data_IF_298737783513
#
_entry.id   IF_298737783513
#
_cell.length_a   1.000
_cell.length_b   1.000
_cell.length_c   1.000
_cell.angle_alpha   90.00
_cell.angle_beta   90.00
_cell.angle_gamma   90.00
#
_symmetry.space_group_name_H-M   'P 1'
#
loop_
_entity.id
_entity.type
_entity.pdbx_description
1 polymer ?
#
# COMPACT_ATOMS: atom_id res chain seq x y z
N UNK A 1 -1.61 9.02 14.98
CA UNK A 1 -1.37 10.41 16.05
C UNK A 1 -1.90 9.89 17.36
N UNK A 2 -1.59 10.55 18.32
CA UNK A 2 -1.99 10.66 19.53
C UNK A 2 -2.45 11.65 19.97
N UNK A 3 -2.49 12.38 21.29
CA UNK A 3 -2.82 13.64 21.60
C UNK A 3 -2.01 14.40 22.83
N UNK A 4 -0.66 13.66 22.76
CA UNK A 4 0.13 14.23 23.68
C UNK A 4 1.59 14.64 21.78
N UNK A 5 2.37 15.10 22.44
CA UNK A 5 3.20 15.69 21.71
C UNK A 5 4.85 14.75 21.65
N UNK A 6 4.75 14.36 20.75
CA UNK A 6 5.13 14.87 19.32
C UNK A 6 4.16 13.96 18.32
N UNK A 7 3.44 13.00 19.10
CA UNK A 7 2.43 12.64 18.01
C UNK A 7 0.84 13.55 17.88
N UNK A 8 0.46 14.37 18.03
CA UNK A 8 -0.68 15.51 18.21
C UNK A 8 -0.82 16.56 17.42
N UNK A 9 0.21 16.71 16.56
CA UNK A 9 0.22 17.57 14.82
C UNK A 9 1.33 17.16 13.61
N UNK A 10 1.41 17.25 12.72
CA UNK A 10 2.06 17.48 11.70
C UNK A 10 3.66 17.77 11.86
N UNK A 11 3.55 18.85 12.30
CA UNK A 11 4.91 19.79 12.95
C UNK A 11 5.84 18.79 13.94
N UNK A 12 5.38 18.77 14.58
CA UNK A 12 6.11 17.55 15.90
C UNK A 12 6.19 16.17 15.34
N UNK A 13 5.43 15.23 14.75
CA UNK A 13 5.60 14.60 14.40
C UNK A 13 6.50 14.32 13.39
N UNK A 14 6.86 15.25 12.43
CA UNK A 14 8.08 15.17 11.13
C UNK A 14 9.08 15.46 11.95
N UNK A 15 9.09 15.95 12.96
CA UNK A 15 10.35 16.72 13.63
C UNK A 15 10.74 15.39 14.43
N UNK A 16 9.87 14.67 14.84
CA UNK A 16 10.33 13.58 15.53
C UNK A 16 10.68 12.15 14.46
N UNK A 17 9.90 11.78 13.66
CA UNK A 17 10.59 10.91 12.14
C UNK A 17 11.65 11.42 12.03
N UNK A 18 11.87 12.18 11.78
CA UNK A 18 13.55 12.78 11.33
C UNK A 18 14.61 13.02 12.25
N UNK A 19 14.56 13.04 13.12
CA UNK A 19 15.29 12.93 14.45
C UNK A 19 15.92 11.11 14.39
N UNK A 20 14.99 10.14 13.74
CA UNK A 20 14.87 9.16 13.91
C UNK A 20 15.73 8.31 12.58
N UNK A 21 15.69 8.96 12.04
CA UNK A 21 16.36 9.68 10.18
C UNK A 21 15.65 8.33 9.18
N UNK A 22 14.64 8.87 9.45
CA UNK A 22 13.46 9.15 8.00
C UNK A 22 13.48 10.01 7.43
N UNK A 23 13.07 10.13 6.11
CA UNK A 23 13.47 10.97 4.71
C UNK A 23 11.87 11.63 4.24
N UNK A 24 11.03 10.94 4.35
CA UNK A 24 9.98 11.24 4.12
C UNK A 24 8.37 10.37 5.22
N UNK A 25 7.26 11.16 4.63
CA UNK A 25 6.09 10.67 5.23
C UNK A 25 4.94 10.35 5.05
N UNK A 26 4.37 9.06 4.72
CA UNK A 26 3.26 8.85 4.20
C UNK A 26 2.23 9.78 5.22
N UNK A 27 1.06 10.79 4.61
CA UNK A 27 0.28 11.42 5.04
C UNK A 27 -1.37 10.98 5.24
N UNK A 28 -1.52 10.22 6.72
CA UNK A 28 -2.76 9.61 6.45
C UNK A 28 -4.28 10.74 6.28
N UNK A 29 -5.42 10.72 5.74
CA UNK A 29 -6.20 11.33 4.90
C UNK A 29 -7.25 11.82 6.30
N UNK A 30 -7.27 10.91 6.81
CA UNK A 30 -8.27 11.04 8.06
C UNK A 30 -8.30 11.18 9.04
N UNK A 31 -7.25 12.29 9.12
CA UNK A 31 -6.94 12.62 10.51
C UNK A 31 -6.27 13.94 10.26
N UNK A 32 -7.39 14.88 10.86
CA UNK A 32 -7.42 16.31 10.69
C UNK A 32 -6.34 17.20 11.49
N UNK A 33 -5.29 16.52 12.06
CA UNK A 33 -4.08 16.59 12.99
C UNK A 33 -3.09 16.84 11.45
N UNK A 34 -2.69 15.85 10.80
CA UNK A 34 -2.58 15.85 9.61
C UNK A 34 -2.48 16.37 8.93
N UNK A 35 -3.51 16.89 7.95
CA UNK A 35 -4.08 17.19 6.71
C UNK A 35 -5.63 17.39 7.08
N UNK A 36 -6.16 18.76 6.36
CA UNK A 36 -7.10 18.90 5.48
C UNK A 36 -7.80 18.79 4.56
N UNK A 37 -7.99 17.43 4.18
CA UNK A 37 -7.99 17.08 2.88
C UNK A 37 -8.84 18.05 2.20
N UNK A 38 -10.18 17.68 2.18
CA UNK A 38 -10.80 19.37 1.15
C UNK A 38 -10.01 20.17 0.98
N UNK A 39 -9.52 20.91 2.17
CA UNK A 39 -9.05 22.33 1.95
C UNK A 39 -7.04 22.30 0.85
N UNK A 40 -6.63 20.92 0.70
CA UNK A 40 -5.73 20.64 0.39
C UNK A 40 -6.21 20.13 -1.34
N UNK A 41 -7.41 19.91 -1.28
CA UNK A 41 -7.61 19.75 -2.90
C UNK A 41 -7.86 20.74 -3.79
N UNK A 42 -8.87 21.74 -2.75
CA UNK A 42 -9.60 22.69 -3.08
C UNK A 42 -8.52 23.69 -3.17
N UNK A 43 -6.94 24.29 -2.61
CA UNK A 43 -6.42 25.40 -2.75
C UNK A 43 -4.96 24.57 -2.50
N UNK A 44 -3.89 24.99 -3.95
CA UNK A 44 -2.93 25.09 -4.11
C UNK A 44 -2.28 25.57 -3.02
N UNK A 45 -2.53 26.52 -2.45
CA UNK A 45 -1.66 27.60 -1.55
C UNK A 45 -1.71 26.53 -0.39
N UNK A 46 -2.61 26.12 0.56
CA UNK A 46 -2.61 24.99 1.41
C UNK A 46 -1.79 23.84 1.17
N UNK A 47 -1.85 23.62 0.10
CA UNK A 47 -0.68 22.22 -0.14
C UNK A 47 0.65 22.75 -0.06
N UNK A 48 0.74 23.70 -0.93
CA UNK A 48 2.29 24.23 -0.73
C UNK A 48 2.72 24.49 0.64
N UNK A 49 1.60 25.26 1.41
CA UNK A 49 1.89 25.39 2.79
C UNK A 49 2.45 24.02 3.69
N UNK A 50 1.62 22.81 3.20
CA UNK A 50 1.72 22.00 3.95
C UNK A 50 3.42 21.19 3.75
N UNK A 51 3.21 21.08 2.20
CA UNK A 51 4.54 20.76 1.84
C UNK A 51 6.16 21.25 2.18
N UNK A 52 6.04 22.75 2.59
CA UNK A 52 6.69 23.45 2.83
C UNK A 52 6.95 23.31 4.79
N UNK A 53 6.17 23.16 5.59
CA UNK A 53 6.10 22.52 6.90
C UNK A 53 6.71 21.26 7.00
N UNK A 54 6.23 20.26 6.08
CA UNK A 54 7.18 18.98 5.94
C UNK A 54 8.70 19.33 5.59
N UNK A 55 8.75 20.05 3.98
CA UNK A 55 10.32 19.97 4.14
C UNK A 55 11.43 21.38 4.88
N UNK A 56 10.32 22.11 5.53
CA UNK A 56 11.69 22.71 6.85
C UNK A 56 11.60 21.49 8.09
N UNK A 57 10.79 20.27 7.89
CA UNK A 57 11.36 19.68 8.92
C UNK A 57 12.80 18.42 8.08
N UNK A 58 13.20 18.58 7.33
CA UNK A 58 14.06 18.42 6.38
C UNK A 58 13.25 16.68 5.85
N UNK A 59 11.98 16.64 5.93
CA UNK A 59 11.58 15.22 5.23
C UNK A 59 10.64 15.82 4.15
N UNK A 60 10.31 14.52 3.25
CA UNK A 60 9.36 14.82 1.99
C UNK A 60 7.91 13.83 1.92
N UNK A 61 7.03 14.68 1.35
CA UNK A 61 5.59 13.63 1.47
C UNK A 61 5.61 12.51 0.63
N UNK A 62 5.60 11.15 0.91
CA UNK A 62 5.87 10.38 0.26
C UNK A 62 4.95 9.37 -0.33
N UNK A 63 3.52 9.70 -0.10
CA UNK A 63 1.85 10.00 -0.80
C UNK A 63 0.93 10.03 0.37
N UNK A 64 -0.42 9.94 -0.06
CA UNK A 64 -1.03 10.26 0.54
C UNK A 64 -2.11 8.98 1.10
N UNK A 65 -2.41 8.57 1.92
CA UNK A 65 -3.05 7.37 2.08
C UNK A 65 -5.05 7.17 2.60
N UNK A 66 -5.55 6.82 1.60
CA UNK A 66 -6.85 6.97 2.28
C UNK A 66 -7.67 5.28 2.72
N UNK A 67 -6.59 4.12 3.01
CA UNK A 67 -7.13 3.18 3.37
C UNK A 67 -8.72 2.90 4.07
N UNK A 68 -8.91 4.25 5.20
CA UNK A 68 -10.25 4.04 5.82
C UNK A 68 -11.19 4.43 5.01
N UNK A 69 -11.17 5.30 4.58
CA UNK A 69 -12.03 5.86 3.36
C UNK A 69 -12.27 4.98 1.77
N UNK A 70 -10.48 4.21 1.58
CA UNK A 70 -11.24 3.72 0.51
C UNK A 70 -11.80 2.61 0.90
N UNK A 71 -12.01 1.86 1.53
CA UNK A 71 -12.71 0.26 2.62
C UNK A 71 -14.22 1.09 2.45
N UNK A 72 -14.68 2.22 2.73
CA UNK A 72 -15.86 2.32 2.40
C UNK A 72 -16.75 2.85 1.23
N UNK A 73 -15.65 2.47 0.12
CA UNK A 73 -16.24 2.55 -1.12
C UNK A 73 -17.35 0.91 -1.56
N UNK A 74 -17.05 0.27 -1.25
CA UNK A 74 -17.26 -1.23 -0.90
C UNK A 74 -17.28 -1.58 0.48
N UNK A 75 -18.63 -2.34 1.00
CA UNK A 75 -18.91 -2.66 2.09
C UNK A 75 -19.91 -3.49 2.17
N UNK A 76 -19.67 -5.37 2.72
CA UNK A 76 -20.89 -5.96 2.64
C UNK A 76 -22.02 -5.52 3.48
N UNK A 77 -23.21 -5.86 3.13
CA UNK A 77 -24.08 -5.48 4.90
C UNK A 77 -24.00 -5.91 5.93
N UNK A 78 -23.45 -7.25 6.17
CA UNK A 78 -23.24 -7.84 7.19
C UNK A 78 -22.08 -7.22 8.05
N UNK A 79 -20.96 -6.27 7.23
CA UNK A 79 -20.36 -5.41 8.16
C UNK A 79 -20.53 -4.19 8.33
N UNK A 80 -21.55 -3.64 7.94
CA UNK A 80 -22.30 -2.17 7.99
C UNK A 80 -22.11 -1.56 9.00
N UNK A 81 -22.33 -2.03 10.38
CA UNK A 81 -22.28 -1.62 11.52
C UNK A 81 -20.97 -1.43 11.86
N UNK A 82 -20.16 -2.01 11.98
CA UNK A 82 -18.31 -2.49 12.19
C UNK A 82 -17.58 -1.30 11.19
N UNK A 83 -18.05 -0.98 10.28
CA UNK A 83 -17.39 -0.06 9.36
C UNK A 83 -18.15 1.29 9.69
N UNK A 84 -19.46 1.59 9.52
CA UNK A 84 -19.83 2.79 10.32
C UNK A 84 -18.25 3.51 11.59
N UNK A 85 -18.22 3.49 12.22
CA UNK A 85 -16.45 3.60 12.61
C UNK A 85 -15.38 4.32 12.02
N UNK A 86 -15.40 3.51 11.11
CA UNK A 86 -14.53 4.47 10.21
C UNK A 86 -15.56 6.00 9.26
N UNK A 87 -16.62 6.45 9.75
CA UNK A 87 -17.15 7.19 9.10
C UNK A 87 -17.41 8.07 10.02
N UNK A 88 -17.27 9.18 9.05
CA UNK A 88 -18.12 10.66 10.30
C UNK A 88 -19.32 10.36 10.63
N UNK A 89 -19.99 11.29 11.80
CA UNK A 89 -21.22 10.62 12.74
C UNK A 89 -22.49 10.92 11.29
N UNK A 90 -22.65 11.94 10.86
CA UNK A 90 -23.35 12.21 9.69
C UNK A 90 -23.95 11.46 8.76
N UNK A 91 -23.10 10.15 8.51
CA UNK A 91 -23.22 9.21 7.44
C UNK A 91 -23.60 7.99 8.26
N UNK A 92 -23.00 8.05 9.64
CA UNK A 92 -23.17 6.57 10.33
C UNK A 92 -24.89 6.13 10.22
N UNK A 93 -25.01 4.28 10.19
CA UNK A 93 -25.98 4.15 9.65
C UNK A 93 -27.12 4.27 8.53
N UNK A 94 -25.94 4.84 7.56
CA UNK A 94 -26.40 5.31 5.96
C UNK A 94 -25.78 4.61 5.22
N UNK A 95 -25.60 3.33 4.82
CA UNK A 95 -24.35 2.85 3.94
C UNK A 95 -24.39 3.61 2.39
N UNK A 96 -25.20 4.28 1.81
CA UNK A 96 -25.42 4.61 0.81
C UNK A 96 -24.72 5.57 0.36
N UNK A 97 -25.00 6.87 1.78
CA UNK A 97 -24.42 8.00 2.10
C UNK A 97 -23.14 7.78 2.59
N UNK A 98 -22.57 6.95 3.43
CA UNK A 98 -21.10 6.78 3.76
C UNK A 98 -20.28 6.39 2.68
N UNK A 99 -20.52 5.40 1.66
CA UNK A 99 -19.96 5.14 0.23
C UNK A 99 -20.12 6.33 -0.69
N UNK A 100 -21.16 7.49 -0.86
CA UNK A 100 -21.16 8.08 -1.52
C UNK A 100 -20.08 9.57 -0.86
N UNK A 101 -20.08 9.62 0.72
CA UNK A 101 -18.99 10.45 1.46
C UNK A 101 -17.09 9.39 0.98
N UNK A 102 -16.93 8.49 0.98
CA UNK A 102 -15.86 7.80 1.08
C UNK A 102 -15.81 7.95 -0.52
N UNK A 103 -16.78 7.84 -1.73
CA UNK A 103 -16.23 8.61 -3.14
C UNK A 103 -15.78 10.24 -3.00
N UNK A 104 -16.82 10.88 -2.52
CA UNK A 104 -15.69 12.10 -2.35
C UNK A 104 -14.75 12.22 -1.67
N UNK A 105 -14.24 11.90 -0.37
CA UNK A 105 -12.88 11.74 0.43
C UNK A 105 -11.75 11.18 -0.73
N UNK A 106 -12.18 10.14 -1.35
CA UNK A 106 -11.38 9.49 -2.78
C UNK A 106 -11.01 11.03 -3.86
N UNK A 107 -11.72 11.55 -4.56
CA UNK A 107 -11.68 12.47 -5.13
C UNK A 107 -11.07 13.86 -4.65
N UNK A 108 -11.03 14.38 -3.63
CA UNK A 108 -10.63 14.88 -2.43
C UNK A 108 -8.77 14.39 -2.60
N UNK A 109 -8.68 13.24 -2.46
CA UNK A 109 -7.57 12.84 -1.97
C UNK A 109 -6.60 12.80 -3.23
N UNK A 110 -7.50 12.49 -4.76
CA UNK A 110 -6.96 12.57 -5.68
C UNK A 110 -6.35 14.31 -6.32
N UNK A 111 -6.81 14.89 -6.12
CA UNK A 111 -6.80 16.32 -6.07
C UNK A 111 -5.61 17.17 -5.35
N UNK A 112 -5.54 16.26 -4.08
CA UNK A 112 -5.00 17.09 -3.33
C UNK A 112 -3.17 16.54 -3.66
N UNK A 113 -3.14 15.23 -3.74
CA UNK A 113 -1.96 14.68 -4.52
C UNK A 113 -1.55 15.17 -5.33
N UNK A 114 -2.28 15.19 -6.40
CA UNK A 114 -1.77 16.30 -7.54
C UNK A 114 -1.56 17.43 -7.32
N UNK A 115 -2.28 18.45 -6.30
CA UNK A 115 -1.24 19.25 -5.95
C UNK A 115 -0.28 19.83 -4.92
N UNK A 116 0.05 18.80 -3.76
CA UNK A 116 1.42 18.36 -3.39
C UNK A 116 2.52 17.71 -4.52
N UNK A 117 1.89 17.65 -6.03
CA UNK A 117 2.81 17.09 -6.34
C UNK A 117 3.37 15.41 -6.51
N UNK A 118 2.56 14.51 -5.83
CA UNK A 118 2.29 13.27 -5.54
C UNK A 118 2.01 12.48 -7.28
N UNK A 119 2.59 11.10 -7.43
CA UNK A 119 2.51 10.46 -8.26
C UNK A 119 1.74 8.77 -8.11
N UNK A 120 1.19 8.86 -6.45
CA UNK A 120 1.13 7.50 -6.23
C UNK A 120 -0.08 8.09 -4.76
N UNK A 121 -1.09 7.24 -4.86
CA UNK A 121 -1.80 7.20 -3.70
C UNK A 121 -2.24 6.05 -2.87
N UNK A 122 -2.08 6.00 -1.49
CA UNK A 122 -2.40 4.20 -1.17
C UNK A 122 -3.47 3.86 -0.31
N UNK A 123 -4.16 2.79 -0.61
CA UNK A 123 -5.80 3.19 -0.69
C UNK A 123 -5.87 1.40 -0.58
N UNK A 124 -7.05 1.00 0.65
CA UNK A 124 -7.92 -0.09 0.41
C UNK A 124 -8.92 0.09 -0.94
N UNK A 125 -9.47 -0.88 -1.09
CA UNK A 125 -10.47 -1.24 -2.39
C UNK A 125 -12.08 -1.49 -1.86
N UNK A 126 -12.36 -2.23 -0.41
CA UNK A 126 -13.39 -2.17 0.19
C UNK A 126 -13.58 -3.63 -0.34
N UNK A 127 -14.83 -4.32 0.03
CA UNK A 127 -15.55 -5.95 -0.01
C UNK A 127 -16.55 -5.84 0.09
N UNK A 128 -17.21 -6.74 -1.02
CA UNK A 128 -18.72 -7.11 -0.88
C UNK A 128 -18.59 -8.43 -0.96
N UNK A 129 -17.49 -9.15 -1.45
CA UNK A 129 -17.14 -10.69 -1.58
C UNK A 129 -16.61 -11.68 -0.05
N UNK A 130 -15.65 -11.06 0.26
CA UNK A 130 -14.68 -11.09 1.37
C UNK A 130 -15.63 -12.07 2.63
N UNK A 131 -16.92 -11.65 3.08
CA UNK A 131 -17.49 -12.97 3.89
C UNK A 131 -17.83 -14.46 2.99
N UNK A 132 -17.90 -14.38 1.54
CA UNK A 132 -18.03 -15.59 1.05
C UNK A 132 -16.52 -16.13 0.63
N UNK A 133 -15.47 -15.57 0.91
CA UNK A 133 -13.85 -15.87 0.68
C UNK A 133 -13.91 -17.66 0.53
N UNK A 134 -14.17 -18.14 1.74
CA UNK A 134 -14.16 -19.32 2.09
C UNK A 134 -15.90 -19.98 1.23
N UNK A 135 -15.40 -20.97 0.40
CA UNK A 135 -16.30 -22.21 -0.18
C UNK A 135 -17.62 -22.57 0.21
N UNK A 136 -18.03 -22.33 1.35
CA UNK A 136 -18.74 -22.86 2.45
C UNK A 136 -19.25 -21.72 3.17
N UNK A 137 -20.54 -22.01 3.34
CA UNK A 137 -21.77 -22.69 2.46
C UNK A 137 -21.09 -22.47 1.00
N UNK A 138 -22.06 -23.27 -0.20
CA UNK A 138 -22.01 -23.02 -1.09
C UNK A 138 -22.27 -21.99 -2.21
N UNK A 139 -21.35 -20.93 -2.72
CA UNK A 139 -21.20 -19.76 -3.37
C UNK A 139 -22.74 -20.21 -4.36
N UNK A 140 -23.74 -19.24 -4.65
CA UNK A 140 -24.64 -19.03 -6.01
C UNK A 140 -23.55 -18.48 -6.78
N UNK A 141 -23.92 -19.57 -8.16
CA UNK A 141 -22.90 -19.37 -9.78
C UNK A 141 -23.53 -17.83 -9.90
N UNK A 142 -22.29 -17.18 -10.41
CA UNK A 142 -22.06 -15.80 -10.67
C UNK A 142 -21.78 -14.83 -9.61
N UNK A 143 -21.72 -15.44 -8.25
CA UNK A 143 -21.89 -14.50 -7.31
C UNK A 143 -20.77 -13.91 -7.38
N UNK A 144 -19.59 -14.42 -7.31
CA UNK A 144 -18.45 -13.68 -8.11
C UNK A 144 -17.98 -12.63 -9.05
N UNK A 145 -18.27 -13.09 -9.78
CA UNK A 145 -18.23 -12.05 -11.26
C UNK A 145 -19.27 -11.17 -10.79
N UNK A 146 -20.52 -11.37 -10.17
CA UNK A 146 -21.22 -10.13 -9.91
C UNK A 146 -20.89 -8.76 -8.98
N UNK A 147 -20.25 -9.82 -8.23
CA UNK A 147 -19.21 -8.63 -7.22
C UNK A 147 -18.12 -7.97 -7.43
N UNK A 148 -17.45 -8.70 -8.15
CA UNK A 148 -15.99 -7.84 -9.04
C UNK A 148 -17.09 -6.75 -9.96
N UNK A 149 -17.88 -7.15 -11.01
CA UNK A 149 -18.74 -6.50 -11.97
C UNK A 149 -19.04 -5.19 -11.04
N UNK A 150 -19.70 -5.19 -9.79
CA UNK A 150 -20.34 -3.90 -9.10
C UNK A 150 -18.83 -3.41 -8.13
N UNK A 151 -17.89 -3.89 -8.01
CA UNK A 151 -16.51 -3.22 -7.37
C UNK A 151 -16.06 -2.35 -8.53
N UNK A 152 -15.61 -2.93 -8.99
CA UNK A 152 -15.49 -2.22 -10.84
C UNK A 152 -16.30 -0.93 -11.35
N UNK A 153 -17.40 -0.94 -11.34
CA UNK A 153 -18.61 -0.40 -11.09
C UNK A 153 -18.15 0.71 -10.38
N UNK A 154 -18.30 0.71 -8.80
CA UNK A 154 -17.55 1.85 -8.15
C UNK A 154 -16.29 2.28 -8.10
N UNK A 155 -15.40 1.54 -8.31
CA UNK A 155 -14.00 2.13 -8.90
C UNK A 155 -13.71 3.19 -9.85
N UNK A 156 -14.59 2.34 -10.69
CA UNK A 156 -14.14 3.01 -12.44
C UNK A 156 -14.00 4.23 -12.46
N UNK A 157 -15.29 5.39 -12.05
CA UNK A 157 -15.51 6.18 -11.91
C UNK A 157 -14.22 7.21 -11.02
N UNK A 158 -13.97 6.54 -9.83
CA UNK A 158 -12.49 7.38 -9.30
C UNK A 158 -11.95 7.31 -9.73
N UNK A 159 -11.40 5.96 -10.33
CA UNK A 159 -9.64 5.95 -10.92
C UNK A 159 -9.51 6.71 -12.62
N UNK A 160 -10.97 7.10 -13.34
CA UNK A 160 -10.71 8.25 -14.27
C UNK A 160 -10.66 9.33 -13.61
N UNK A 161 -10.74 9.80 -12.61
CA UNK A 161 -10.81 11.20 -11.84
C UNK A 161 -9.03 11.39 -11.52
N UNK A 162 -8.52 10.05 -10.73
CA UNK A 162 -7.08 9.86 -10.33
C UNK A 162 -6.58 10.12 -12.15
N UNK A 163 -6.80 9.83 -13.01
CA UNK A 163 -5.68 9.47 -14.40
C UNK A 163 -6.31 11.38 -14.69
N UNK A 164 -6.74 11.88 -14.67
CA UNK A 164 -7.33 13.10 -14.93
C UNK A 164 -6.12 14.27 -14.20
N UNK A 165 -6.15 13.55 -12.65
CA UNK A 165 -4.84 13.98 -11.87
C UNK A 165 -3.62 13.90 -11.93
N UNK A 166 -3.65 12.19 -12.52
CA UNK A 166 -2.23 12.06 -13.12
C UNK A 166 -1.51 11.03 -11.71
N UNK A 167 -2.42 10.75 -10.60
CA UNK A 167 -2.16 10.25 -9.93
C UNK A 167 -2.49 8.58 -9.90
N UNK A 168 -1.05 7.43 -9.66
CA UNK A 168 -1.84 6.16 -9.39
C UNK A 168 -2.59 6.00 -8.18
N UNK A 169 -3.41 4.78 -8.34
CA UNK A 169 -3.94 4.03 -6.80
C UNK A 169 -3.74 3.16 -6.94
N UNK A 170 -2.79 2.98 -5.56
CA UNK A 170 -2.15 2.14 -5.33
C UNK A 170 -2.92 1.26 -4.27
N UNK A 171 -3.23 0.20 -4.45
CA UNK A 171 -4.24 -0.87 -3.42
C UNK A 171 -3.53 -1.70 -2.84
N UNK A 172 -3.68 -1.65 -1.76
CA UNK A 172 -2.86 -2.42 -0.44
C UNK A 172 -3.58 -4.23 -0.64
N UNK A 173 -2.83 -4.92 -0.76
CA UNK A 173 -3.74 -6.54 -1.45
C UNK A 173 -3.57 -7.05 0.45
N UNK A 174 -4.92 -6.85 0.56
CA UNK A 174 -5.17 -7.24 2.20
C UNK A 174 -6.15 -7.92 2.48
N UNK A 175 -6.36 -9.12 3.37
CA UNK A 175 -7.58 -10.09 4.06
C UNK A 175 -8.37 -8.69 4.33
N UNK A 176 -9.57 -9.35 4.44
CA UNK A 176 -10.51 -8.21 4.69
C UNK A 176 -10.71 -7.52 3.58
N UNK A 177 -10.45 -7.62 2.51
CA UNK A 177 -10.48 -7.01 0.75
C UNK A 177 -11.29 -7.59 -0.07
N UNK A 178 -11.61 -6.99 -1.03
CA UNK A 178 -11.89 -7.57 -2.19
C UNK A 178 -10.61 -8.33 -2.94
N UNK A 179 -9.51 -7.55 -3.12
CA UNK A 179 -8.39 -7.28 -3.40
C UNK A 179 -7.50 -7.77 -2.32
N UNK A 180 -7.18 -8.97 -2.44
CA UNK A 180 -6.54 -10.09 -1.32
C UNK A 180 -5.25 -10.68 -1.67
N UNK A 181 -5.50 -11.24 -3.21
CA UNK A 181 -4.25 -11.84 -3.74
C UNK A 181 -4.11 -12.03 -5.04
N UNK A 182 -3.56 -11.78 -5.81
CA UNK A 182 -3.31 -11.58 -7.14
C UNK A 182 -4.47 -12.13 -8.06
N UNK A 183 -5.05 -12.99 -7.65
CA UNK A 183 -6.20 -13.22 -8.64
C UNK A 183 -7.75 -12.80 -8.47
N UNK A 184 -7.89 -12.00 -7.26
CA UNK A 184 -8.53 -11.30 -6.86
C UNK A 184 -7.97 -9.99 -7.85
N UNK A 185 -6.88 -9.48 -7.61
CA UNK A 185 -6.43 -8.04 -8.37
C UNK A 185 -6.78 -8.05 -9.78
N UNK A 186 -6.26 -9.63 -10.79
CA UNK A 186 -6.61 -10.17 -12.05
C UNK A 186 -7.86 -9.74 -12.37
N UNK A 187 -8.94 -10.31 -11.59
CA UNK A 187 -10.08 -10.23 -11.95
C UNK A 187 -10.58 -9.01 -12.05
N UNK A 188 -10.02 -8.48 -10.94
CA UNK A 188 -10.74 -6.55 -10.88
C UNK A 188 -9.94 -5.74 -11.85
N UNK A 189 -8.92 -5.98 -12.56
CA UNK A 189 -7.61 -5.55 -13.34
C UNK A 189 -9.06 -5.97 -14.86
N UNK A 190 -9.01 -6.76 -15.24
CA UNK A 190 -9.94 -7.05 -16.10
C UNK A 190 -11.34 -6.46 -16.45
N UNK A 191 -12.14 -6.29 -15.19
CA UNK A 191 -13.45 -5.26 -15.28
C UNK A 191 -13.20 -4.21 -15.25
N UNK A 192 -11.99 -3.62 -14.77
CA UNK A 192 -11.90 -2.29 -15.26
C UNK A 192 -11.14 -1.75 -16.30
N UNK A 193 -11.01 -2.61 -17.35
CA UNK A 193 -10.70 -2.51 -18.99
C UNK A 193 -9.41 -2.43 -18.80
N UNK A 194 -8.36 -3.24 -17.82
CA UNK A 194 -7.05 -2.96 -17.04
C UNK A 194 -6.37 -1.21 -17.07
N UNK A 195 -7.42 -0.97 -16.60
CA UNK A 195 -7.27 0.62 -16.42
C UNK A 195 -5.68 0.87 -15.52
N UNK A 196 -4.86 1.91 -16.36
CA UNK A 196 -3.61 2.03 -15.96
C UNK A 196 -3.45 2.97 -14.43
N UNK A 197 -4.16 3.60 -13.93
CA UNK A 197 -4.58 4.03 -12.81
C UNK A 197 -4.30 2.44 -12.04
N UNK A 198 -5.27 1.60 -11.97
CA UNK A 198 -5.26 0.61 -10.86
C UNK A 198 -3.75 -0.42 -10.80
N UNK A 199 -3.02 0.49 -9.39
CA UNK A 199 -1.78 -0.33 -9.23
C UNK A 199 -1.81 -0.87 -8.00
N UNK A 200 -0.66 -1.20 -7.78
CA UNK A 200 -0.62 -1.84 -6.25
C UNK A 200 0.38 -1.08 -5.23
N UNK A 201 -0.56 -1.13 -3.88
CA UNK A 201 1.02 -0.97 -3.30
C UNK A 201 1.24 -2.49 -2.74
N UNK A 202 2.49 -2.79 -2.27
CA UNK A 202 3.10 -3.91 -1.98
C UNK A 202 3.47 -3.91 -0.53
N UNK A 203 2.87 -4.63 0.35
CA UNK A 203 2.98 -4.91 1.29
C UNK A 203 3.23 -6.60 1.98
N UNK A 204 4.48 -7.45 2.09
CA UNK A 204 5.05 -8.05 2.12
C UNK A 204 4.08 -8.92 3.29
N UNK A 205 3.65 -8.36 4.49
CA UNK A 205 3.61 -8.47 5.90
C UNK A 205 1.64 -9.75 6.08
N UNK A 206 1.28 -9.15 5.06
CA UNK A 206 -0.18 -9.20 4.27
C UNK A 206 0.00 -10.96 3.93
N UNK A 207 0.73 -11.20 2.75
CA UNK A 207 1.28 -12.35 2.15
C UNK A 207 1.58 -13.43 3.26
N UNK A 208 2.33 -13.14 3.90
CA UNK A 208 3.12 -13.96 5.21
C UNK A 208 2.28 -14.61 5.83
N UNK A 209 1.16 -13.90 6.06
CA UNK A 209 -0.07 -13.97 7.20
C UNK A 209 -1.07 -15.22 6.22
N UNK A 210 -1.16 -15.18 4.63
CA UNK A 210 -1.86 -15.70 4.14
C UNK A 210 -1.25 -16.73 3.86
N UNK A 211 -0.15 -17.12 3.95
CA UNK A 211 1.22 -17.99 3.13
C UNK A 211 1.45 -17.94 2.03
N UNK A 212 1.25 -16.78 1.34
CA UNK A 212 1.46 -16.55 -0.45
C UNK A 212 2.84 -16.05 -0.41
N UNK A 213 3.43 -16.67 -1.60
CA UNK A 213 5.05 -16.12 -2.17
C UNK A 213 4.68 -14.97 -2.78
N UNK A 214 5.46 -14.12 -1.59
CA UNK A 214 5.48 -12.61 -1.39
C UNK A 214 6.74 -11.98 -2.62
N UNK A 215 7.27 -13.07 -2.33
CA UNK A 215 9.02 -12.63 -3.59
C UNK A 215 8.61 -13.32 -5.33
N UNK A 216 7.44 -14.21 -5.17
CA UNK A 216 7.03 -14.16 -6.56
C UNK A 216 5.96 -13.30 -7.38
N UNK A 217 5.73 -12.98 -6.23
CA UNK A 217 4.27 -11.82 -6.53
C UNK A 217 5.12 -10.67 -6.94
N UNK A 218 6.04 -10.21 -6.56
CA UNK A 218 6.71 -8.87 -7.21
C UNK A 218 7.51 -9.56 -8.88
N UNK A 219 7.94 -10.52 -9.10
CA UNK A 219 8.22 -11.00 -10.61
C UNK A 219 7.16 -10.75 -11.39
N UNK A 220 5.77 -11.02 -10.97
CA UNK A 220 4.80 -11.12 -11.47
C UNK A 220 3.80 -9.67 -12.06
N UNK A 221 4.01 -8.63 -11.08
CA UNK A 221 3.34 -7.66 -10.74
C UNK A 221 4.32 -6.05 -10.77
N UNK A 222 5.83 -6.31 -11.03
CA UNK A 222 6.61 -5.55 -10.64
C UNK A 222 5.76 -3.96 -11.50
N UNK A 223 5.74 -4.10 -12.95
CA UNK A 223 5.13 -3.06 -13.41
C UNK A 223 3.63 -2.06 -12.90
N UNK A 224 3.06 -3.04 -12.14
CA UNK A 224 2.10 -2.69 -11.17
C UNK A 224 2.50 -1.99 -9.63
N UNK A 225 3.33 -2.14 -9.50
CA UNK A 225 4.40 -1.79 -8.32
C UNK A 225 4.68 -0.43 -8.16
N UNK A 226 3.67 0.51 -7.62
CA UNK A 226 3.97 2.10 -7.79
C UNK A 226 4.05 2.48 -5.72
N UNK A 227 3.72 2.05 -5.03
CA UNK A 227 4.40 1.67 -3.40
C UNK A 227 4.67 0.92 -2.80
N UNK A 228 5.21 0.66 -2.20
CA UNK A 228 6.02 -0.28 -0.95
C UNK A 228 5.89 0.21 0.29
N UNK A 229 5.36 -0.82 1.06
CA UNK A 229 5.19 -0.86 2.43
C UNK A 229 6.26 -1.62 3.34
N UNK A 230 7.09 -1.05 4.19
CA UNK A 230 8.35 -2.10 4.94
C UNK A 230 7.31 -2.16 6.18
N UNK A 231 7.03 -3.57 6.27
CA UNK A 231 6.01 -4.31 7.16
C UNK A 231 6.21 -5.37 7.34
N UNK A 232 6.69 -6.00 8.83
CA UNK A 232 7.15 -7.03 8.91
C UNK A 232 5.60 -8.15 9.83
N UNK A 233 6.12 -9.14 9.72
CA UNK A 233 5.48 -10.31 9.92
C UNK A 233 5.74 -11.77 10.16
N UNK A 234 5.23 -12.74 10.83
CA UNK A 234 5.69 -14.28 11.01
C UNK A 234 4.85 -14.61 11.05
N UNK A 235 4.48 -16.08 10.52
CA UNK A 235 3.61 -17.04 10.83
C UNK A 235 4.10 -18.41 11.06
N UNK A 236 3.42 -18.88 12.31
CA UNK A 236 3.83 -20.10 13.08
C UNK A 236 2.92 -20.88 13.42
N UNK A 237 2.74 -21.68 12.39
CA UNK A 237 1.48 -22.53 13.07
C UNK A 237 1.62 -23.56 13.68
N UNK A 238 0.64 -24.01 14.57
CA UNK A 238 0.51 -24.89 15.64
C UNK A 238 -0.45 -26.57 14.91
N UNK A 239 -0.86 -27.12 15.88
CA UNK A 239 -1.24 -28.36 16.08
C UNK A 239 -3.02 -27.55 15.89
N UNK A 240 -3.39 -26.52 16.01
CA UNK A 240 -4.49 -25.52 16.95
C UNK A 240 -4.67 -24.18 16.60
N UNK A 241 -3.78 -23.87 15.43
CA UNK A 241 -4.13 -22.40 14.33
C UNK A 241 -3.42 -22.84 13.39
N UNK A 242 -4.11 -21.91 12.10
CA UNK A 242 -3.53 -22.55 11.13
C UNK A 242 -3.47 -20.64 10.32
N UNK A 243 -3.92 -20.78 9.02
CA UNK A 243 -4.16 -19.37 8.34
C UNK A 243 -5.29 -18.56 8.60
N UNK A 244 -6.56 -19.25 8.92
CA UNK A 244 -7.51 -18.66 9.63
C UNK A 244 -7.68 -17.47 10.64
N UNK A 245 -6.32 -17.82 11.49
CA UNK A 245 -6.11 -17.26 12.73
C UNK A 245 -6.68 -17.20 13.87
N UNK A 246 -8.03 -18.13 13.84
CA UNK A 246 -9.15 -18.16 14.79
C UNK A 246 -9.82 -17.08 15.34
N UNK A 247 -10.07 -17.27 16.47
CA UNK A 247 -11.02 -16.08 17.47
C UNK A 247 -9.69 -15.47 18.87
N UNK A 248 -8.60 -15.80 18.35
CA UNK A 248 -7.48 -15.01 19.48
C UNK A 248 -7.45 -13.53 18.90
N UNK A 249 -6.54 -12.78 19.68
CA UNK A 249 -6.64 -11.72 19.34
C UNK A 249 -4.81 -11.51 19.01
N UNK A 250 -4.47 -10.31 18.51
CA UNK A 250 -2.91 -10.37 17.92
C UNK A 250 -1.73 -11.46 18.52
N UNK A 251 -1.34 -11.20 19.61
CA UNK A 251 -0.27 -11.68 20.18
C UNK A 251 -0.44 -12.87 20.64
N UNK A 252 -1.66 -13.69 19.94
CA UNK A 252 -1.91 -15.17 20.27
C UNK A 252 -2.32 -16.07 19.19
N UNK A 253 -1.98 -15.24 17.96
CA UNK A 253 -2.10 -15.99 16.69
C UNK A 253 -0.82 -16.32 15.99
N UNK A 254 -1.31 -17.46 14.91
CA UNK A 254 -0.40 -18.33 14.31
C UNK A 254 0.38 -16.91 13.48
N UNK A 255 -0.62 -16.64 12.92
CA UNK A 255 0.19 -15.11 12.05
C UNK A 255 -0.42 -14.10 12.54
N UNK A 256 1.06 -13.01 13.05
CA UNK A 256 0.91 -11.39 13.60
C UNK A 256 2.15 -10.78 12.94
N UNK A 257 1.61 -9.70 13.00
CA UNK A 257 2.70 -8.48 12.71
C UNK A 257 3.38 -8.23 13.76
N UNK A 258 4.79 -8.25 13.31
CA UNK A 258 6.10 -7.89 14.07
C UNK A 258 6.78 -6.47 13.85
N UNK A 259 7.97 -6.07 14.72
CA UNK A 259 8.92 -5.01 14.22
C UNK A 259 9.87 -4.89 13.22
N UNK A 260 10.49 -3.95 12.21
CA UNK A 260 11.11 -4.76 10.99
C UNK A 260 12.50 -5.50 12.09
N UNK A 261 12.71 -7.04 11.45
CA UNK A 261 13.81 -7.67 11.66
C UNK A 261 13.24 -8.69 12.48
N UNK A 262 12.09 -8.71 13.09
CA UNK A 262 12.01 -9.58 14.41
C UNK A 262 10.95 -10.67 13.54
N UNK A 263 10.66 -10.45 12.29
CA UNK A 263 9.67 -11.34 11.52
C UNK A 263 9.81 -12.34 10.54
N UNK A 264 9.40 -12.65 9.48
CA UNK A 264 10.20 -14.14 8.40
C UNK A 264 9.94 -13.29 7.44
N UNK A 265 9.59 -12.18 7.16
CA UNK A 265 9.98 -11.37 6.16
C UNK A 265 11.58 -11.09 5.51
N UNK A 266 12.22 -12.45 4.08
CA UNK A 266 13.01 -11.63 3.19
C UNK A 266 13.75 -10.54 2.70
N UNK A 267 13.49 -9.38 3.31
CA UNK A 267 13.60 -7.97 2.84
C UNK A 267 15.10 -7.98 2.00
N UNK A 268 15.80 -9.04 2.12
CA UNK A 268 17.13 -8.48 1.34
C UNK A 268 16.39 -8.95 0.05
N UNK A 269 16.07 -9.91 -0.16
CA UNK A 269 15.22 -10.81 -1.81
C UNK A 269 14.18 -9.29 -2.27
N UNK A 270 13.30 -9.07 -1.28
CA UNK A 270 12.60 -7.94 -1.92
C UNK A 270 13.30 -6.78 -2.47
N UNK A 271 14.12 -6.27 -1.36
CA UNK A 271 14.92 -4.87 -1.93
C UNK A 271 15.51 -5.31 -3.20
N UNK A 272 16.14 -6.50 -3.69
CA UNK A 272 17.21 -6.74 -4.67
C UNK A 272 16.33 -6.75 -6.14
N UNK A 273 15.00 -7.76 -5.71
CA UNK A 273 13.86 -7.80 -6.95
C UNK A 273 13.11 -6.37 -6.98
N UNK A 274 12.69 -5.56 -6.47
CA UNK A 274 12.52 -4.09 -6.45
C UNK A 274 13.58 -3.21 -7.51
N UNK A 275 14.86 -3.41 -6.96
CA UNK A 275 16.36 -2.85 -7.79
C UNK A 275 16.05 -3.60 -8.93
N UNK A 276 15.73 -4.55 -9.30
CA UNK A 276 16.16 -5.32 -10.08
C UNK A 276 15.16 -4.71 -11.21
N UNK A 277 13.61 -4.62 -10.62
CA UNK A 277 13.15 -4.21 -11.94
C UNK A 277 13.01 -2.52 -11.64
N UNK A 278 13.65 -1.85 -11.06
CA UNK A 278 13.81 -0.36 -11.52
C UNK A 278 12.70 0.05 -10.72
N UNK A 279 12.50 -0.49 -9.52
CA UNK A 279 11.09 0.00 -8.51
C UNK A 279 11.79 2.14 -7.91
N UNK A 280 11.13 2.99 -8.42
CA UNK A 280 11.78 4.16 -8.13
C UNK A 280 10.68 4.87 -6.80
N UNK A 281 9.82 4.10 -6.30
CA UNK A 281 8.77 4.79 -5.30
C UNK A 281 9.77 4.90 -3.88
N UNK A 282 8.96 5.22 -3.18
CA UNK A 282 9.45 4.98 -1.17
C UNK A 282 9.19 3.45 -1.09
N UNK A 283 10.39 3.72 0.07
CA UNK A 283 10.49 2.10 0.96
C UNK A 283 9.37 2.83 2.48
N UNK A 284 8.06 2.97 2.77
CA UNK A 284 7.82 3.34 3.51
C UNK A 284 7.16 2.45 4.69
N UNK A 285 7.94 2.75 5.77
CA UNK A 285 8.00 1.84 7.03
C UNK A 285 6.26 1.99 7.66
N UNK A 286 5.44 1.06 7.37
CA UNK A 286 4.29 0.99 8.01
C UNK A 286 4.26 -0.21 9.45
N UNK A 287 4.07 -0.05 10.64
CA UNK A 287 4.77 -0.59 11.97
C UNK A 287 3.30 -0.70 12.58
N UNK A 288 3.17 -2.10 12.31
CA UNK A 288 1.73 -3.05 13.59
C UNK A 288 2.56 -3.92 14.41
N UNK A 289 2.91 -3.73 15.63
CA UNK A 289 3.81 -4.94 16.10
C UNK A 289 2.70 -4.92 17.41
N UNK A 290 2.93 -6.29 17.74
CA UNK A 290 1.76 -6.51 18.93
C UNK A 290 2.32 -7.06 20.34
N UNK A 291 3.71 -6.96 20.40
CA UNK A 291 5.16 -7.20 21.31
C UNK A 291 5.83 -5.98 21.66
N UNK A 292 6.49 -5.36 20.42
CA UNK A 292 7.13 -4.27 20.59
C UNK A 292 6.49 -2.67 21.06
N UNK A 293 7.08 -1.91 22.11
CA UNK A 293 6.93 -0.41 22.16
C UNK A 293 7.18 -0.03 20.43
N UNK A 294 6.14 1.22 20.06
CA UNK A 294 6.08 1.73 18.64
C UNK A 294 7.26 2.71 18.32
N UNK A 295 7.64 3.44 19.97
CA UNK A 295 9.04 4.39 19.49
C UNK A 295 10.24 3.72 19.32
N UNK A 296 9.94 2.01 19.70
CA UNK A 296 11.58 1.34 19.97
C UNK A 296 11.51 0.46 18.38
N UNK A 297 10.45 0.23 17.78
CA UNK A 297 10.12 -0.39 16.65
C UNK A 297 10.53 0.74 15.83
N UNK A 298 10.04 2.03 16.05
CA UNK A 298 9.72 3.12 14.98
C UNK A 298 11.82 3.58 14.71
N UNK A 299 12.48 3.69 16.29
CA UNK A 299 14.02 3.99 15.90
C UNK A 299 14.93 2.81 14.94
N UNK A 300 14.19 1.43 14.97
CA UNK A 300 14.82 0.24 14.91
C UNK A 300 14.63 0.11 12.87
N UNK A 301 13.42 0.38 13.16
CA UNK A 301 13.12 0.49 11.45
C UNK A 301 13.69 1.71 10.59
N UNK A 302 13.77 2.89 10.78
CA UNK A 302 14.36 3.45 10.18
C UNK A 302 15.59 3.06 9.38
N UNK A 303 16.54 2.67 10.50
CA UNK A 303 17.76 1.88 10.41
C UNK A 303 17.76 0.75 9.79
N UNK A 304 17.02 -0.24 9.94
CA UNK A 304 16.55 -1.12 8.85
C UNK A 304 16.25 -0.90 7.46
N UNK A 305 15.52 -0.14 7.37
CA UNK A 305 15.13 0.23 5.83
C UNK A 305 16.71 0.64 4.85
N UNK A 306 17.33 1.83 5.58
CA UNK A 306 18.42 2.16 4.96
C UNK A 306 19.45 0.72 4.48
N UNK A 307 19.58 0.11 5.78
CA UNK A 307 20.61 -0.77 5.61
C UNK A 307 20.38 -1.70 4.70
N UNK A 308 18.90 -2.21 4.13
CA UNK A 308 18.50 -2.66 3.34
C UNK A 308 18.52 -2.01 1.67
N UNK A 309 18.12 -0.84 1.54
CA UNK A 309 18.32 -0.20 0.55
C UNK A 309 19.83 0.06 -0.26
N UNK A 310 19.52 -0.85 -1.66
CA UNK A 310 21.08 -1.37 -2.71
C UNK A 310 20.73 -0.25 -3.27
N UNK A 311 22.64 0.11 -3.05
CA UNK A 311 23.35 1.14 -4.20
C UNK A 311 23.42 0.73 -5.04
N UNK A 312 22.54 0.59 -6.60
CA UNK A 312 22.83 0.25 -7.67
C UNK A 312 24.51 0.81 -8.28
N UNK A 313 24.97 -0.11 -8.66
CA UNK A 313 26.10 -0.13 -9.46
C UNK A 313 26.10 0.51 -10.93
N UNK A 314 26.67 1.18 -11.42
CA UNK A 314 26.20 1.67 -13.09
C UNK A 314 27.62 1.10 -14.12
N UNK A 315 27.94 -0.15 -13.17
CA UNK A 315 28.52 -0.70 -14.14
C UNK A 315 29.02 -2.34 -14.04
N UNK A 316 29.04 -2.85 -14.73
CA UNK A 316 28.49 -4.58 -15.13
C UNK A 316 30.07 -5.14 -14.31
N UNK A 317 30.32 -6.23 -13.51
CA UNK A 317 31.81 -6.49 -13.20
C UNK A 317 32.63 -7.04 -14.35
N UNK A 318 32.33 -7.20 -15.20
CA UNK A 318 33.13 -7.64 -16.58
C UNK A 318 33.05 -6.49 -17.54
N UNK A 319 32.85 -5.61 -17.48
CA UNK A 319 32.87 -4.31 -18.16
C UNK A 319 33.97 -4.41 -18.78
N UNK A 320 35.42 -3.94 -17.70
CA UNK A 320 36.85 -4.33 -18.17
C UNK A 320 37.10 -5.08 -19.42
N UNK A 321 36.55 -6.61 -19.55
CA UNK A 321 36.57 -7.75 -20.37
C UNK A 321 35.45 -7.59 -21.58
N UNK A 322 34.75 -6.35 -22.02
CA UNK A 322 33.76 -5.65 -23.34
C UNK A 322 34.62 -5.47 -24.02
N UNK A 323 34.26 -5.99 -24.99
CA UNK A 323 34.87 -5.36 -26.51
C UNK A 323 33.87 -4.93 -27.44
N UNK A 324 34.03 -3.78 -28.44
CA UNK A 324 32.96 -3.38 -28.99
C UNK A 324 33.14 -4.16 -31.12
N UNK A 325 32.28 -4.52 -30.55
CA UNK A 325 31.56 -5.69 -31.41
C UNK A 325 30.50 -5.38 -32.96
N UNK A 326 30.58 -5.58 -33.92
CA UNK A 326 30.03 -5.69 -35.23
C UNK A 326 29.65 -6.55 -35.27
N UNK A 327 28.41 -6.95 -36.41
CA UNK A 327 27.85 -8.25 -37.03
C UNK A 327 28.86 -8.69 -37.59
N UNK A 328 30.44 -8.56 -38.58
CA UNK A 328 31.48 -9.39 -38.89
C UNK A 328 31.76 -10.44 -37.13
N UNK A 329 32.22 -9.61 -36.28
CA UNK A 329 32.78 -10.03 -35.41
C UNK A 329 31.94 -10.83 -34.63
N UNK A 330 30.98 -10.59 -34.59
CA UNK A 330 29.51 -11.65 -34.09
C UNK A 330 29.78 -12.80 -34.76
N UNK A 331 29.66 -12.82 -36.26
CA UNK A 331 29.64 -13.97 -37.40
C UNK A 331 30.90 -15.24 -36.82
N UNK A 332 32.00 -14.43 -36.89
CA UNK A 332 33.03 -14.70 -36.94
C UNK A 332 33.22 -15.95 -35.78
N UNK A 333 32.86 -15.17 -34.41
CA UNK A 333 32.55 -15.81 -32.45
C UNK A 333 31.59 -16.77 -32.81
N UNK A 334 30.58 -16.70 -33.71
CA UNK A 334 29.60 -17.99 -33.75
C UNK A 334 30.37 -18.83 -34.78
N UNK A 335 31.12 -18.75 -35.43
CA UNK A 335 31.91 -19.82 -36.60
C UNK A 335 30.92 -19.73 -37.88
N UNK A 336 30.32 -18.50 -38.05
CA UNK A 336 29.52 -18.53 -39.49
C UNK A 336 30.28 -17.69 -40.75
N UNK A 337 31.70 -17.57 -40.02
CA UNK A 337 32.72 -17.64 -41.56
C UNK A 337 34.03 -17.99 -41.23
#
# INVERSE_FOLDING_TARGET
MGDKAPFNNMKTICQWAKSLGFVGVQIPTWDPRCIDLQKAAESKTYADELKGLVNECGLEITELSTHLQGQLVAVHPAYDDLFDGFAPDNVKGKPKARTEWAVQQLKYAAKASQNLGLNAHATFSGALLWPTVYPWPQRPTGLVESGFKELANRWLPILNYFDECGVDVCYEIHPGEDLHDGISYEMFLERVNDHKRACLLYDPSHFVLQCLDYRSYIDIYHERIKAFHVKDAEFNPTGRQGVYGGFQGWVDRAGRFRSLGDGQVDFKTIFSKLTQYDYSGWAVMEWECCIKHPEDGAREGAHFIKKNIIRVTEKAFDDFAGQASDEKFNRKVLGLE
#
